data_IF_287807457781
#
_entry.id   IF_287807457781
#
_cell.length_a   1.000
_cell.length_b   1.000
_cell.length_c   1.000
_cell.angle_alpha   90.00
_cell.angle_beta   90.00
_cell.angle_gamma   90.00
#
_symmetry.space_group_name_H-M   'P 1'
#
loop_
_entity.id
_entity.type
_entity.pdbx_description
1 polymer ?
#
# COMPACT_ATOMS: atom_id res chain seq x y z
N UNK A 1 40.95 -12.32 14.18
CA UNK A 1 39.39 -12.22 14.63
C UNK A 1 39.25 -10.63 13.62
N UNK A 2 38.83 -11.08 12.65
CA UNK A 2 38.08 -9.76 11.65
C UNK A 2 36.82 -9.05 11.76
N UNK A 3 37.05 -7.91 12.96
CA UNK A 3 36.10 -7.26 12.75
C UNK A 3 35.44 -6.70 11.25
N UNK A 4 34.32 -6.58 11.47
CA UNK A 4 33.84 -5.89 9.95
C UNK A 4 34.57 -4.00 9.97
N UNK A 5 34.84 -3.82 9.16
CA UNK A 5 35.13 -2.25 8.94
C UNK A 5 33.59 -1.53 8.45
N UNK A 6 32.70 -2.40 8.79
CA UNK A 6 31.06 -1.35 8.80
C UNK A 6 31.00 -1.07 9.98
N UNK A 7 30.24 -0.28 10.54
CA UNK A 7 30.25 0.36 11.59
C UNK A 7 28.43 0.05 11.51
N UNK A 8 28.05 -0.01 13.06
CA UNK A 8 26.68 -0.62 13.21
C UNK A 8 25.68 0.76 13.43
N UNK A 9 25.20 0.68 12.95
CA UNK A 9 24.20 1.84 12.59
C UNK A 9 22.78 1.95 13.45
N UNK A 10 22.59 2.26 14.60
CA UNK A 10 21.23 1.57 15.20
C UNK A 10 20.43 3.11 14.94
N UNK A 11 19.13 3.27 14.28
CA UNK A 11 18.53 4.56 14.38
C UNK A 11 16.97 3.97 14.90
N UNK A 12 17.56 5.00 15.92
CA UNK A 12 16.16 5.18 16.98
C UNK A 12 15.29 6.21 16.39
N UNK A 13 13.63 5.49 16.14
CA UNK A 13 12.89 6.69 15.04
C UNK A 13 11.83 6.82 16.46
N UNK A 14 11.88 8.09 16.58
CA UNK A 14 10.38 8.74 17.39
C UNK A 14 9.46 9.06 16.92
N UNK A 15 8.45 8.47 17.01
CA UNK A 15 7.31 8.29 16.12
C UNK A 15 6.50 9.77 16.92
N UNK A 16 6.92 11.14 17.87
CA UNK A 16 6.38 11.94 18.16
C UNK A 16 6.12 13.02 17.07
N UNK A 17 6.25 12.99 15.54
CA UNK A 17 5.49 13.38 14.52
C UNK A 17 4.35 13.19 13.87
N UNK A 18 3.35 14.14 14.02
CA UNK A 18 2.42 14.06 13.10
C UNK A 18 1.68 13.15 12.19
N UNK A 19 1.55 11.90 12.51
CA UNK A 19 1.53 11.03 11.34
C UNK A 19 0.22 11.83 10.29
N UNK A 20 1.29 12.38 9.42
CA UNK A 20 0.02 13.50 8.04
C UNK A 20 0.02 11.92 7.12
N UNK A 21 -1.53 11.82 6.81
CA UNK A 21 -2.02 10.72 5.62
C UNK A 21 -0.84 11.02 4.44
N UNK A 22 0.22 10.03 4.29
CA UNK A 22 0.73 9.51 3.26
C UNK A 22 -0.11 9.41 1.81
N UNK A 23 0.11 10.31 0.56
CA UNK A 23 -0.74 9.97 -0.75
C UNK A 23 -0.18 8.52 -1.03
N UNK A 24 -1.16 7.96 -1.61
CA UNK A 24 -0.96 7.13 -2.82
C UNK A 24 -0.01 7.55 -3.68
N UNK A 25 1.19 6.76 -3.89
CA UNK A 25 2.04 6.98 -5.34
C UNK A 25 2.17 5.46 -5.53
N UNK A 26 1.90 5.39 -6.63
CA UNK A 26 1.92 4.33 -7.53
C UNK A 26 4.23 4.50 -7.97
N UNK A 27 4.41 3.24 -7.71
CA UNK A 27 5.97 3.31 -8.29
C UNK A 27 6.06 3.11 -9.43
N UNK A 28 6.77 3.29 -10.20
CA UNK A 28 7.21 3.35 -11.45
C UNK A 28 7.79 1.69 -11.86
N UNK A 29 8.50 1.29 -10.64
CA UNK A 29 9.24 -0.13 -10.89
C UNK A 29 7.89 -1.20 -11.19
N UNK A 30 6.41 -1.03 -10.21
CA UNK A 30 5.74 -1.61 -10.13
C UNK A 30 4.62 -2.17 -12.02
N UNK A 31 5.05 -0.96 -12.38
CA UNK A 31 4.53 -0.81 -13.93
C UNK A 31 5.33 -2.22 -14.80
N UNK A 32 6.52 -2.77 -14.19
CA UNK A 32 7.34 -3.83 -14.75
C UNK A 32 6.79 -5.32 -14.00
N UNK A 33 6.81 -5.36 -12.85
CA UNK A 33 5.95 -6.43 -12.53
C UNK A 33 5.08 -7.22 -12.55
N UNK A 34 4.93 -8.48 -13.14
CA UNK A 34 3.61 -9.41 -13.43
C UNK A 34 2.55 -9.38 -12.07
N UNK A 35 3.01 -9.38 -10.88
CA UNK A 35 2.11 -9.46 -10.10
C UNK A 35 1.46 -7.92 -9.97
N UNK A 36 1.79 -6.76 -10.03
CA UNK A 36 1.08 -5.55 -10.45
C UNK A 36 0.29 -5.32 -11.39
N UNK A 37 0.73 -6.41 -12.58
CA UNK A 37 -0.31 -5.83 -13.74
C UNK A 37 -1.32 -6.57 -13.46
N UNK A 38 -0.94 -7.85 -12.93
CA UNK A 38 -2.28 -8.99 -12.95
C UNK A 38 -3.22 -8.07 -11.89
N UNK A 39 -2.81 -7.65 -10.83
CA UNK A 39 -4.06 -6.88 -10.41
C UNK A 39 -4.60 -5.53 -10.73
N UNK A 40 -3.72 -4.61 -11.49
CA UNK A 40 -4.51 -3.50 -12.08
C UNK A 40 -5.27 -4.10 -12.95
N UNK A 41 -5.40 -5.19 -13.72
CA UNK A 41 -6.12 -5.52 -15.36
C UNK A 41 -7.37 -6.52 -14.25
N UNK A 42 -7.08 -7.17 -13.08
CA UNK A 42 -7.93 -7.24 -12.05
C UNK A 42 -9.37 -6.33 -11.86
N UNK A 43 -8.60 -4.90 -11.57
CA UNK A 43 -9.21 -3.96 -10.90
C UNK A 43 -10.10 -3.14 -12.09
N UNK A 44 -9.27 -2.72 -13.23
CA UNK A 44 -9.56 -2.08 -14.10
C UNK A 44 -11.06 -2.83 -15.11
N UNK A 45 -11.11 -3.82 -14.72
CA UNK A 45 -11.88 -5.05 -16.01
C UNK A 45 -13.03 -4.64 -14.56
N UNK A 46 -13.32 -4.47 -13.90
CA UNK A 46 -14.64 -4.62 -12.96
C UNK A 46 -15.51 -3.22 -13.79
N UNK A 47 -16.77 -3.72 -14.28
CA UNK A 47 -17.96 -3.24 -14.85
C UNK A 47 -17.96 -1.94 -13.77
N UNK A 48 -18.21 -0.52 -14.04
CA UNK A 48 -18.19 0.67 -13.79
C UNK A 48 -19.80 1.55 -14.21
N UNK A 49 -20.67 1.63 -12.98
CA UNK A 49 -21.80 2.47 -14.12
C UNK A 49 -21.15 4.28 -13.95
N UNK A 50 -21.80 5.17 -14.54
CA UNK A 50 -21.74 6.08 -14.48
C UNK A 50 -21.52 6.69 -16.24
N UNK A 51 -21.33 8.35 -16.16
CA UNK A 51 -20.60 8.76 -17.49
C UNK A 51 -18.92 8.12 -17.34
N UNK A 52 -18.84 7.98 -19.00
CA UNK A 52 -17.52 8.20 -19.06
C UNK A 52 -16.47 8.84 -18.01
N UNK A 53 -16.31 10.15 -17.56
CA UNK A 53 -15.36 10.46 -17.04
C UNK A 53 -15.39 10.03 -15.30
N UNK A 54 -16.37 9.43 -15.09
CA UNK A 54 -16.78 8.85 -13.72
C UNK A 54 -16.56 7.67 -13.45
N UNK A 55 -16.98 6.69 -14.86
CA UNK A 55 -16.34 5.64 -14.86
C UNK A 55 -15.04 5.41 -15.03
N UNK A 56 -14.07 6.26 -15.51
CA UNK A 56 -12.40 6.20 -15.50
C UNK A 56 -11.64 6.69 -13.67
N UNK A 57 -12.61 7.84 -13.43
CA UNK A 57 -12.38 8.24 -11.74
C UNK A 57 -12.73 7.27 -10.98
N UNK A 58 -13.57 6.15 -11.16
CA UNK A 58 -14.15 4.77 -10.44
C UNK A 58 -13.16 4.11 -10.71
N UNK A 59 -12.85 3.65 -11.79
CA UNK A 59 -11.73 2.34 -11.95
C UNK A 59 -10.28 2.86 -11.63
N UNK A 60 -9.61 4.04 -12.18
CA UNK A 60 -8.13 4.83 -10.93
C UNK A 60 -8.47 4.29 -9.39
N UNK A 61 -10.10 4.59 -8.89
CA UNK A 61 -9.81 4.27 -7.48
C UNK A 61 -9.89 3.08 -7.31
N UNK A 62 -10.78 2.37 -7.88
CA UNK A 62 -10.66 0.57 -7.93
C UNK A 62 -8.93 -0.04 -7.73
N UNK A 63 -8.14 0.30 -8.67
CA UNK A 63 -7.02 -0.27 -9.29
C UNK A 63 -6.39 0.35 -7.81
N UNK A 64 -6.21 1.74 -7.34
CA UNK A 64 -5.44 2.20 -5.87
C UNK A 64 -5.91 1.64 -5.20
N UNK A 65 -7.62 1.04 -4.61
CA UNK A 65 -7.62 0.21 -3.80
C UNK A 65 -6.99 -1.04 -3.43
N UNK A 66 -7.38 -1.72 -4.60
CA UNK A 66 -7.00 -3.17 -5.10
C UNK A 66 -5.28 -3.11 -4.69
N UNK A 67 -4.30 -2.62 -4.96
CA UNK A 67 -2.81 -2.22 -4.81
C UNK A 67 -2.58 -2.27 -3.70
N UNK A 68 -3.58 -1.38 -2.98
CA UNK A 68 -3.23 -1.11 -1.46
C UNK A 68 -3.42 -2.01 -0.31
N UNK A 69 -4.53 -3.03 -0.76
CA UNK A 69 -4.98 -4.10 -0.05
C UNK A 69 -3.76 -5.30 -0.34
N UNK A 70 -3.25 -5.70 -1.59
CA UNK A 70 -2.51 -6.65 -2.21
C UNK A 70 -1.22 -6.04 -0.94
N UNK A 71 -0.54 -5.10 -1.23
CA UNK A 71 0.14 -5.00 -0.73
C UNK A 71 -0.04 -5.00 1.08
N UNK A 72 -1.07 -4.33 1.48
CA UNK A 72 -1.02 -4.81 2.90
C UNK A 72 -1.53 -6.15 3.45
N UNK A 73 -1.89 -7.20 2.48
CA UNK A 73 -1.56 -8.55 2.75
C UNK A 73 -0.25 -9.22 2.45
N UNK A 74 0.23 -8.51 1.38
CA UNK A 74 2.02 -9.17 1.72
C UNK A 74 2.35 -8.68 2.90
N UNK A 75 2.71 -7.82 2.58
CA UNK A 75 2.97 -6.96 4.70
C UNK A 75 2.68 -8.19 6.16
N UNK A 76 1.89 -7.96 5.67
CA UNK A 76 0.96 -8.68 6.76
C UNK A 76 1.31 -10.16 7.02
N UNK A 77 1.56 -11.27 5.89
CA UNK A 77 2.10 -11.97 5.64
C UNK A 77 3.58 -12.16 5.43
N UNK A 78 4.32 -11.53 5.41
CA UNK A 78 5.71 -11.13 5.46
C UNK A 78 6.03 -11.13 6.94
N UNK A 79 5.08 -10.33 7.59
CA UNK A 79 5.34 -9.92 9.16
C UNK A 79 5.02 -10.86 9.72
N UNK A 80 4.01 -11.74 9.50
CA UNK A 80 3.52 -13.19 10.37
C UNK A 80 4.46 -14.21 10.37
N UNK A 81 5.50 -14.33 9.46
CA UNK A 81 6.55 -15.27 9.44
C UNK A 81 7.70 -14.60 10.55
N UNK A 82 7.23 -13.43 11.07
CA UNK A 82 8.46 -12.97 12.67
C UNK A 82 7.67 -12.45 13.20
N UNK A 83 7.26 -13.25 14.06
CA UNK A 83 6.44 -12.44 15.60
C UNK A 83 6.29 -11.74 16.10
N UNK A 84 5.46 -10.57 15.68
CA UNK A 84 5.06 -9.46 16.44
C UNK A 84 3.95 -8.69 16.17
N UNK A 85 3.57 -7.83 16.97
CA UNK A 85 1.92 -7.31 17.12
C UNK A 85 1.99 -6.82 15.75
N UNK A 86 0.94 -6.84 14.95
CA UNK A 86 0.68 -5.79 13.61
C UNK A 86 -0.02 -4.46 13.82
N UNK A 87 1.26 -3.10 13.65
CA UNK A 87 0.58 -1.86 13.44
C UNK A 87 0.02 -1.60 12.44
N UNK A 88 -1.56 -1.59 13.32
CA UNK A 88 -2.82 -1.13 11.88
C UNK A 88 -2.56 0.16 11.78
N UNK A 89 -1.39 1.04 11.74
CA UNK A 89 -2.04 2.59 11.77
C UNK A 89 -1.49 2.86 10.09
N UNK A 90 -1.26 2.25 9.37
CA UNK A 90 -1.18 2.31 8.06
C UNK A 90 -2.97 1.91 7.82
N UNK A 91 -3.76 1.88 8.01
CA UNK A 91 -5.36 1.14 7.81
C UNK A 91 -6.23 1.96 7.99
N UNK A 92 -5.76 2.43 9.62
CA UNK A 92 -6.40 3.54 10.12
C UNK A 92 -7.30 4.88 9.09
N UNK A 93 -6.13 4.92 8.13
CA UNK A 93 -6.67 6.21 6.97
C UNK A 93 -8.08 6.13 5.95
N UNK A 94 -8.24 5.05 6.11
CA UNK A 94 -9.12 4.76 4.93
C UNK A 94 -10.41 3.98 6.01
N UNK A 95 -11.03 5.10 6.61
CA UNK A 95 -12.61 5.26 6.63
C UNK A 95 -12.93 5.92 5.62
N UNK A 96 -14.05 5.04 4.97
CA UNK A 96 -15.21 6.33 4.02
C UNK A 96 -16.06 6.78 5.00
N UNK A 97 -15.48 8.15 4.70
CA UNK A 97 -16.85 8.78 4.85
C UNK A 97 -17.61 9.50 3.60
N UNK A 98 -18.50 8.32 3.29
CA UNK A 98 -18.94 8.57 2.00
C UNK A 98 -20.45 7.56 2.32
N UNK A 99 -21.14 7.80 3.80
CA UNK A 99 -22.33 6.69 4.31
C UNK A 99 -23.10 8.40 4.83
N UNK A 100 -24.44 9.06 4.20
CA UNK A 100 -24.67 10.20 4.79
C UNK A 100 -24.60 11.41 5.36
#
# INVERSE_FOLDING_TARGET
MFSSDHHLVLLEWNKAAIQRKKRFMFDCRWAKMEDSQKVVERAWNKNVMGNPLVQIQNKIRHCRIEILQELTTFYENLFQTQGTIPDYSLLTGINPSITQ
#
